data_IF_341349694816
#
_entry.id   IF_341349694816
#
_cell.length_a   1.000
_cell.length_b   1.000
_cell.length_c   1.000
_cell.angle_alpha   90.00
_cell.angle_beta   90.00
_cell.angle_gamma   90.00
#
_symmetry.space_group_name_H-M   'P 1'
#
loop_
_entity.id
_entity.type
_entity.pdbx_description
1 polymer ?
#
# COMPACT_ATOMS: atom_id res chain seq x y z
N UNK A 1 38.14 47.70 -6.52
CA UNK A 1 36.87 47.51 -6.10
C UNK A 1 36.43 46.03 -6.74
N UNK A 2 35.51 46.60 -8.01
CA UNK A 2 34.97 45.43 -8.90
C UNK A 2 35.52 44.13 -8.38
N UNK A 3 36.46 44.01 -8.75
CA UNK A 3 37.32 42.34 -8.49
C UNK A 3 37.15 41.65 -6.86
N UNK A 4 37.29 42.46 -6.27
CA UNK A 4 36.46 42.15 -4.91
C UNK A 4 35.24 41.69 -4.75
N UNK A 5 34.16 42.20 -5.66
CA UNK A 5 32.40 42.21 -5.31
C UNK A 5 32.77 41.30 -6.34
N UNK A 6 33.10 40.97 -7.18
CA UNK A 6 33.04 39.74 -8.25
C UNK A 6 33.48 38.13 -7.53
N UNK A 7 35.27 38.41 -6.63
CA UNK A 7 35.19 37.17 -6.48
C UNK A 7 34.27 36.77 -4.59
N UNK A 8 33.90 37.79 -3.92
CA UNK A 8 33.16 37.47 -2.64
C UNK A 8 31.74 36.90 -4.01
N UNK A 9 31.04 37.34 -4.25
CA UNK A 9 29.80 36.96 -5.00
C UNK A 9 30.13 35.31 -5.24
N UNK A 10 31.03 35.50 -6.12
CA UNK A 10 31.34 33.77 -6.43
C UNK A 10 31.69 33.02 -5.80
N UNK A 11 32.19 33.17 -4.32
CA UNK A 11 32.57 32.35 -3.52
C UNK A 11 30.97 31.68 -2.33
N UNK A 12 29.96 32.79 -2.40
CA UNK A 12 29.05 32.96 -1.61
C UNK A 12 28.20 31.99 -2.31
N UNK A 13 27.91 32.55 -3.42
CA UNK A 13 27.29 31.84 -4.65
C UNK A 13 27.37 29.44 -4.56
N UNK A 14 28.83 29.82 -4.37
CA UNK A 14 29.52 28.33 -4.62
C UNK A 14 29.39 27.84 -3.16
N UNK A 15 29.18 28.09 -2.04
CA UNK A 15 28.92 28.01 -0.37
C UNK A 15 27.48 27.72 -0.83
N UNK A 16 26.44 28.29 -0.89
CA UNK A 16 25.12 27.95 -0.89
C UNK A 16 24.70 27.38 -1.46
N UNK A 17 25.51 27.02 -3.27
CA UNK A 17 24.84 25.68 -3.67
C UNK A 17 25.25 25.12 -3.28
N UNK A 18 26.62 24.51 -2.85
CA UNK A 18 27.30 23.25 -1.82
C UNK A 18 26.39 23.00 -1.13
N UNK A 19 25.72 23.90 0.04
CA UNK A 19 25.09 23.70 1.37
C UNK A 19 23.29 22.94 0.71
N UNK A 20 22.88 23.78 -0.70
CA UNK A 20 21.73 23.69 -1.21
C UNK A 20 21.54 22.03 -1.58
N UNK A 21 22.61 22.11 -2.09
CA UNK A 21 22.47 20.51 -2.77
C UNK A 21 23.08 19.41 -1.81
N UNK A 22 23.82 19.64 -0.70
CA UNK A 22 23.49 18.82 0.54
C UNK A 22 22.95 18.80 1.46
N UNK A 23 21.56 20.27 1.50
CA UNK A 23 20.51 20.03 2.44
C UNK A 23 19.72 18.82 1.59
N UNK A 24 19.28 19.18 0.46
CA UNK A 24 18.61 18.34 -0.67
C UNK A 24 18.85 16.89 -0.47
N UNK A 25 20.22 16.49 -0.56
CA UNK A 25 20.57 15.25 -0.79
C UNK A 25 20.06 14.74 1.04
N UNK A 26 20.42 15.47 2.19
CA UNK A 26 20.03 15.05 3.54
C UNK A 26 18.57 14.46 3.75
N UNK A 27 17.39 15.93 2.85
CA UNK A 27 16.27 15.72 2.77
C UNK A 27 15.85 14.37 2.12
N UNK A 28 16.64 14.25 0.93
CA UNK A 28 16.07 12.70 0.40
C UNK A 28 16.36 11.64 1.23
N UNK A 29 17.35 11.76 1.90
CA UNK A 29 18.04 10.69 2.81
C UNK A 29 16.94 10.75 4.36
N UNK A 30 16.73 11.47 4.51
CA UNK A 30 15.49 11.61 5.62
C UNK A 30 13.96 11.09 5.02
N UNK A 31 13.85 11.57 3.78
CA UNK A 31 12.62 10.88 3.31
C UNK A 31 13.04 9.47 2.87
N UNK A 32 13.94 8.90 2.99
CA UNK A 32 14.28 7.77 2.96
C UNK A 32 14.42 7.36 4.16
N UNK A 33 14.79 7.88 5.56
CA UNK A 33 14.95 7.69 6.71
C UNK A 33 14.02 6.58 7.42
N UNK A 34 13.95 5.12 6.94
CA UNK A 34 13.31 4.13 7.08
C UNK A 34 13.00 3.84 8.66
N UNK A 35 12.55 4.70 8.98
CA UNK A 35 11.97 4.09 10.60
C UNK A 35 10.61 3.28 10.66
N UNK A 36 9.96 2.92 9.22
CA UNK A 36 9.30 2.11 8.67
C UNK A 36 10.18 0.99 8.25
N UNK A 37 9.59 -0.26 9.10
CA UNK A 37 9.92 -1.33 9.06
C UNK A 37 8.56 -2.54 8.24
N UNK A 38 8.56 -2.76 6.97
CA UNK A 38 7.82 -3.95 6.43
C UNK A 38 7.88 -5.57 6.97
N UNK A 39 6.90 -6.01 7.99
CA UNK A 39 7.19 -7.35 8.06
C UNK A 39 6.36 -7.77 7.10
N UNK A 40 7.40 -9.11 5.87
CA UNK A 40 6.03 -9.52 5.08
C UNK A 40 6.96 -11.28 5.13
N UNK A 41 5.20 -12.10 4.86
CA UNK A 41 5.92 -13.17 5.23
C UNK A 41 5.76 -13.52 3.13
N UNK A 42 6.76 -14.37 3.03
CA UNK A 42 7.56 -15.23 2.01
C UNK A 42 7.03 -16.72 1.70
N UNK A 43 6.24 -16.28 0.68
CA UNK A 43 5.66 -18.16 0.58
C UNK A 43 6.48 -18.87 0.25
N UNK A 44 7.09 -19.97 1.12
CA UNK A 44 8.08 -20.88 0.62
C UNK A 44 7.90 -21.62 -0.23
N UNK A 45 9.12 -22.57 -1.12
CA UNK A 45 9.42 -22.80 -2.82
C UNK A 45 8.19 -24.06 -2.18
N UNK A 46 7.93 -24.40 -3.44
CA UNK A 46 7.26 -25.73 -3.98
C UNK A 46 8.37 -26.45 -3.75
N UNK A 47 9.38 -26.98 -3.96
CA UNK A 47 10.44 -27.88 -3.87
C UNK A 47 10.73 -28.48 -2.34
N UNK A 48 10.31 -27.31 -1.06
CA UNK A 48 10.09 -27.86 0.38
C UNK A 48 9.00 -29.13 0.47
N UNK A 49 8.33 -29.62 -0.47
CA UNK A 49 6.93 -29.71 -0.11
C UNK A 49 6.93 -31.06 -0.86
N UNK A 50 8.43 -31.83 -1.18
CA UNK A 50 8.21 -33.05 -1.83
C UNK A 50 7.84 -34.16 -0.63
N UNK A 51 8.62 -34.39 1.00
CA UNK A 51 9.13 -34.62 1.92
C UNK A 51 7.87 -35.08 2.73
N UNK A 52 6.45 -34.42 2.58
CA UNK A 52 5.93 -34.28 3.06
C UNK A 52 4.22 -34.55 2.61
N UNK A 53 3.97 -35.80 2.47
CA UNK A 53 2.47 -36.47 1.85
C UNK A 53 1.35 -35.67 2.06
N UNK A 54 1.63 -34.39 2.96
CA UNK A 54 0.43 -34.07 3.61
C UNK A 54 -0.31 -32.70 2.53
N UNK A 55 -1.36 -32.98 1.81
CA UNK A 55 -2.31 -32.79 0.94
C UNK A 55 -3.04 -31.47 1.59
N UNK A 56 -2.61 -31.06 2.79
CA UNK A 56 -4.06 -30.59 3.41
C UNK A 56 -3.06 -28.75 3.11
N UNK A 57 -3.78 -27.90 3.12
CA UNK A 57 -3.57 -26.21 2.89
C UNK A 57 -2.07 -26.12 3.30
N UNK A 58 -0.80 -25.43 3.16
CA UNK A 58 0.06 -24.90 4.11
C UNK A 58 -0.74 -23.78 5.06
N UNK A 59 -0.74 -23.34 5.80
CA UNK A 59 -1.00 -22.30 6.39
C UNK A 59 0.23 -21.77 6.87
N UNK A 60 0.35 -19.81 6.09
CA UNK A 60 1.49 -19.33 5.83
C UNK A 60 1.16 -18.10 6.09
N UNK A 61 1.79 -17.17 6.73
CA UNK A 61 1.31 -15.80 6.84
C UNK A 61 1.67 -15.32 8.60
N UNK A 62 1.48 -13.85 8.62
CA UNK A 62 1.56 -13.18 9.87
C UNK A 62 -0.07 -13.63 10.61
N UNK A 63 0.27 -14.19 11.52
CA UNK A 63 -1.09 -14.44 12.13
C UNK A 63 -1.49 -12.74 12.99
N UNK A 64 -2.71 -12.19 13.31
CA UNK A 64 -3.29 -11.89 13.80
C UNK A 64 -2.53 -11.67 15.75
N UNK A 65 -2.43 -13.12 16.04
CA UNK A 65 -2.03 -13.09 17.15
C UNK A 65 -0.65 -12.21 17.39
N UNK A 66 0.31 -12.64 16.09
CA UNK A 66 1.61 -11.93 16.11
C UNK A 66 2.09 -11.01 16.02
N UNK A 67 1.18 -10.02 15.16
CA UNK A 67 0.98 -8.63 15.21
C UNK A 67 0.65 -8.03 17.01
N UNK A 68 -0.26 -8.77 17.54
CA UNK A 68 -0.48 -8.07 18.60
C UNK A 68 1.03 -8.62 19.46
N UNK A 69 1.89 -9.67 20.06
CA UNK A 69 2.42 -9.70 20.18
C UNK A 69 3.79 -8.76 20.07
N UNK A 70 3.86 -8.23 18.82
CA UNK A 70 4.68 -7.42 18.30
C UNK A 70 4.95 -6.41 18.76
N UNK A 71 3.67 -5.80 19.04
CA UNK A 71 2.99 -4.40 19.44
C UNK A 71 3.35 -4.43 20.99
N UNK A 72 3.13 -5.11 21.65
CA UNK A 72 2.65 -5.38 23.56
C UNK A 72 4.46 -5.29 23.61
N UNK A 73 5.22 -6.29 23.15
CA UNK A 73 6.24 -6.69 23.38
C UNK A 73 7.41 -5.78 22.90
N UNK A 74 7.14 -4.98 22.20
CA UNK A 74 8.71 -4.36 21.59
C UNK A 74 8.06 -2.76 21.40
N UNK A 75 8.68 -2.22 23.19
CA UNK A 75 8.14 -0.80 23.11
C UNK A 75 8.71 0.36 22.51
N UNK A 76 9.34 0.01 21.72
CA UNK A 76 10.12 0.88 20.75
C UNK A 76 9.37 1.39 19.49
N UNK A 77 8.36 0.46 18.84
CA UNK A 77 7.29 1.06 18.04
C UNK A 77 6.23 1.68 18.52
N UNK A 78 6.59 3.03 17.71
CA UNK A 78 5.62 4.03 17.68
C UNK A 78 3.91 4.23 17.06
N UNK A 79 4.14 3.44 16.04
CA UNK A 79 2.78 2.91 15.20
C UNK A 79 2.88 1.42 14.40
N UNK A 80 2.48 0.69 14.56
CA UNK A 80 2.21 -0.69 13.81
C UNK A 80 0.74 -0.74 13.10
N UNK A 81 0.54 -0.76 11.30
CA UNK A 81 -0.96 -1.01 10.89
C UNK A 81 -0.32 -2.09 10.24
N UNK A 82 -1.69 -3.34 10.30
CA UNK A 82 -1.79 -4.63 9.95
C UNK A 82 -2.40 -4.23 8.74
N UNK A 83 -1.97 -4.83 7.61
CA UNK A 83 -2.42 -4.83 6.05
C UNK A 83 -2.30 -6.25 5.21
N UNK A 84 -3.43 -6.30 4.65
CA UNK A 84 -3.27 -7.52 3.68
C UNK A 84 -3.81 -7.15 2.42
N UNK A 85 -3.00 -8.00 1.24
CA UNK A 85 -2.89 -7.70 0.08
C UNK A 85 -2.96 -8.59 -0.72
N UNK A 86 -3.85 -8.53 -1.88
CA UNK A 86 -4.68 -9.72 -2.75
C UNK A 86 -4.80 -8.63 -3.96
N UNK A 87 -4.37 -9.79 -5.50
CA UNK A 87 -4.28 -8.95 -6.69
C UNK A 87 -5.61 -9.60 -7.28
N UNK A 88 -6.52 -8.56 -7.49
CA UNK A 88 -8.12 -9.12 -8.15
C UNK A 88 -8.36 -8.17 -9.29
N UNK A 89 -8.86 -8.13 -10.32
CA UNK A 89 -9.57 -7.65 -11.31
C UNK A 89 -10.56 -6.23 -10.73
N UNK A 90 -10.52 -4.93 -10.45
CA UNK A 90 -11.00 -4.22 -10.54
C UNK A 90 -12.00 -3.92 -11.80
N UNK A 91 -13.47 -3.75 -11.61
CA UNK A 91 -14.39 -3.83 -13.23
C UNK A 91 -15.57 -2.34 -13.05
N UNK A 92 -15.63 -1.69 -13.90
CA UNK A 92 -16.97 -0.99 -13.40
C UNK A 92 -17.00 -1.01 -14.94
N UNK A 93 -18.46 -1.05 -14.94
CA UNK A 93 -19.16 -0.81 -16.80
C UNK A 93 -18.27 -2.01 -17.39
N UNK A 94 -17.73 -0.95 -18.61
CA UNK A 94 -16.82 -1.90 -19.79
C UNK A 94 -15.48 -1.40 -19.17
N UNK A 95 -14.95 -0.70 -18.13
CA UNK A 95 -13.78 -0.71 -18.15
C UNK A 95 -13.19 -1.90 -16.83
N UNK A 96 -12.31 -2.28 -17.20
CA UNK A 96 -11.38 -2.91 -16.47
C UNK A 96 -10.14 -2.42 -15.92
N UNK A 97 -9.42 -3.01 -14.51
CA UNK A 97 -7.89 -3.04 -14.57
C UNK A 97 -7.67 -4.26 -13.67
N UNK A 98 -6.68 -4.60 -13.69
CA UNK A 98 -6.57 -5.68 -12.78
C UNK A 98 -4.95 -4.88 -11.65
N UNK A 99 -5.62 -4.91 -10.24
CA UNK A 99 -5.57 -3.71 -9.46
C UNK A 99 -5.00 -4.56 -8.30
N UNK A 100 -4.26 -4.00 -7.14
CA UNK A 100 -3.85 -4.60 -5.74
C UNK A 100 -4.56 -4.15 -4.75
N UNK A 101 -5.24 -4.81 -3.97
CA UNK A 101 -6.75 -4.71 -3.30
C UNK A 101 -5.87 -5.14 -1.69
N UNK A 102 -5.59 -3.63 -1.15
CA UNK A 102 -5.85 -3.51 0.41
C UNK A 102 -6.84 -3.43 0.95
N UNK A 103 -6.23 -4.20 1.98
CA UNK A 103 -7.40 -4.40 3.10
C UNK A 103 -6.44 -3.49 4.31
N UNK A 104 -6.84 -2.28 4.47
CA UNK A 104 -5.97 -1.76 5.59
C UNK A 104 -6.67 -0.76 6.54
N UNK A 105 -6.32 -0.06 8.11
CA UNK A 105 -6.99 0.76 8.55
C UNK A 105 -6.78 2.03 8.62
N UNK A 106 -7.40 2.70 8.80
CA UNK A 106 -7.37 4.48 8.64
C UNK A 106 -5.80 5.05 8.93
N UNK A 107 -5.36 4.39 9.70
CA UNK A 107 -3.62 4.83 9.92
C UNK A 107 -3.08 4.94 9.18
N UNK A 108 -3.31 3.94 8.39
CA UNK A 108 -2.16 3.46 7.08
C UNK A 108 -2.49 4.42 6.05
N UNK A 109 -3.04 5.62 5.67
CA UNK A 109 -2.67 6.87 5.15
C UNK A 109 -2.16 7.84 5.60
N UNK A 110 -2.03 7.91 6.86
CA UNK A 110 -1.09 8.67 7.85
C UNK A 110 0.74 7.69 7.75
N UNK A 111 0.62 6.99 8.28
CA UNK A 111 2.02 6.37 8.25
C UNK A 111 2.66 6.31 7.31
N UNK A 112 1.90 6.01 6.09
CA UNK A 112 2.47 5.85 4.85
C UNK A 112 2.73 7.56 3.67
N UNK A 113 2.08 8.21 4.65
CA UNK A 113 1.91 9.44 3.76
C UNK A 113 1.42 9.82 2.68
N UNK A 114 0.36 8.93 2.71
CA UNK A 114 -0.45 9.02 1.50
C UNK A 114 -1.55 9.83 1.44
N UNK A 115 -1.73 10.91 1.28
CA UNK A 115 -2.90 12.26 1.25
C UNK A 115 -3.84 11.66 0.12
N UNK A 116 -5.50 11.77 0.30
CA UNK A 116 -6.51 11.70 -0.16
C UNK A 116 -6.51 13.01 -0.74
N UNK A 117 -6.10 13.29 -1.95
CA UNK A 117 -6.61 14.60 -2.75
C UNK A 117 -8.03 14.72 -3.49
N UNK A 118 -9.22 13.60 -3.30
CA UNK A 118 -10.50 13.66 -3.02
C UNK A 118 -11.32 13.24 -2.59
N UNK A 119 -12.66 13.73 -2.38
CA UNK A 119 -12.97 13.26 -0.93
C UNK A 119 -12.75 12.63 0.59
N UNK A 120 -12.75 11.68 1.55
CA UNK A 120 -11.88 11.56 1.90
C UNK A 120 -10.89 9.73 2.50
N UNK A 121 -10.47 9.86 3.79
CA UNK A 121 -9.27 8.45 3.84
C UNK A 121 -10.98 7.33 4.49
N UNK A 122 -10.33 6.23 4.63
CA UNK A 122 -10.74 5.53 5.73
C UNK A 122 -11.06 5.75 6.80
N UNK A 123 -11.99 5.80 7.12
CA UNK A 123 -12.76 5.86 8.79
C UNK A 123 -12.60 4.97 9.62
N UNK A 124 -12.85 4.91 10.82
CA UNK A 124 -12.59 4.05 11.48
C UNK A 124 -13.92 3.47 11.91
N UNK A 125 -15.45 3.88 12.06
CA UNK A 125 -16.61 4.29 11.71
C UNK A 125 -17.13 3.07 10.52
N UNK A 126 -15.77 3.34 9.03
CA UNK A 126 -16.50 2.17 8.41
C UNK A 126 -15.84 0.26 8.46
N UNK A 127 -14.67 0.84 9.30
CA UNK A 127 -13.95 0.01 9.77
C UNK A 127 -14.80 -1.25 10.89
N UNK A 128 -15.45 -0.16 11.60
CA UNK A 128 -16.62 -0.97 12.48
C UNK A 128 -17.70 -1.21 11.91
N UNK A 129 -18.03 -0.32 11.35
CA UNK A 129 -19.64 -0.88 10.37
C UNK A 129 -19.75 -2.35 9.34
N UNK A 130 -18.49 -2.28 8.86
CA UNK A 130 -17.84 -3.25 7.55
C UNK A 130 -18.60 -2.87 6.32
N UNK A 131 -18.55 -1.36 6.14
CA UNK A 131 -18.88 -0.59 4.98
C UNK A 131 -17.99 -1.24 3.81
N UNK A 132 -19.07 -1.48 2.76
CA UNK A 132 -18.15 -1.49 1.55
C UNK A 132 -18.10 -0.34 0.82
N UNK A 133 -17.43 0.23 1.74
CA UNK A 133 -16.16 1.43 0.76
C UNK A 133 -14.71 1.28 0.12
N UNK A 134 -14.40 1.87 -0.72
CA UNK A 134 -12.97 1.93 -1.26
C UNK A 134 -12.46 3.16 -1.38
N UNK A 135 -11.28 3.25 -1.37
CA UNK A 135 -10.15 4.85 -1.62
C UNK A 135 -9.47 4.41 -3.14
N UNK A 136 -8.95 4.90 -4.08
CA UNK A 136 -8.95 4.51 -5.50
C UNK A 136 -7.39 4.87 -5.27
N UNK A 137 -6.35 4.76 -5.58
CA UNK A 137 -5.39 5.07 -6.43
C UNK A 137 -5.62 5.85 -7.47
N UNK A 138 -4.61 6.79 -7.94
CA UNK A 138 -4.26 7.68 -9.25
C UNK A 138 -5.09 7.20 -10.44
N UNK A 139 -3.99 6.06 -10.92
CA UNK A 139 -3.99 5.51 -11.74
C UNK A 139 -5.39 4.50 -12.19
N UNK A 140 -5.78 4.07 -11.23
CA UNK A 140 -7.22 3.40 -11.20
C UNK A 140 -8.42 3.99 -11.02
N UNK A 141 -8.14 5.22 -10.57
CA UNK A 141 -9.57 5.85 -10.87
C UNK A 141 -9.43 6.78 -12.13
N UNK A 142 -8.05 7.06 -13.01
CA UNK A 142 -8.10 7.28 -14.08
C UNK A 142 -8.88 6.80 -15.20
N UNK A 143 -8.62 4.94 -14.55
CA UNK A 143 -9.11 4.22 -15.79
C UNK A 143 -10.13 4.02 -15.99
N UNK A 144 -10.85 3.65 -14.55
CA UNK A 144 -12.58 3.31 -14.58
C UNK A 144 -13.21 4.88 -14.42
N UNK A 145 -12.81 6.06 -14.71
CA UNK A 145 -13.52 6.83 -14.49
C UNK A 145 -12.74 8.25 -15.57
N UNK A 146 -12.47 7.83 -16.41
CA UNK A 146 -11.84 8.69 -17.71
C UNK A 146 -12.53 10.15 -17.24
N UNK A 147 -13.91 10.66 -17.64
CA UNK A 147 -14.81 11.46 -17.89
C UNK A 147 -15.81 11.81 -16.73
N UNK A 148 -16.37 10.68 -15.77
CA UNK A 148 -16.77 10.96 -14.52
C UNK A 148 -16.13 11.30 -13.43
N UNK A 149 -16.88 11.71 -12.25
CA UNK A 149 -16.70 11.79 -11.00
C UNK A 149 -16.46 10.53 -10.31
N UNK A 150 -15.48 9.83 -9.85
CA UNK A 150 -15.83 8.70 -9.05
C UNK A 150 -16.01 8.47 -7.90
N UNK A 151 -16.07 9.92 -7.44
CA UNK A 151 -16.95 9.98 -5.55
C UNK A 151 -18.28 9.55 -5.57
N UNK A 152 -18.88 8.27 -4.81
CA UNK A 152 -20.05 8.46 -4.57
C UNK A 152 -20.57 6.87 -5.43
N UNK A 153 -19.56 6.36 -6.54
CA UNK A 153 -19.56 5.90 -7.76
C UNK A 153 -19.73 4.12 -6.72
N UNK A 154 -20.22 3.13 -7.43
CA UNK A 154 -20.07 1.59 -7.38
C UNK A 154 -18.83 1.50 -8.17
N UNK A 155 -17.90 0.33 -7.86
CA UNK A 155 -17.06 0.16 -8.57
C UNK A 155 -17.25 -1.60 -8.10
N UNK A 156 -16.94 -3.30 -8.89
CA UNK A 156 -17.40 -4.29 -8.96
C UNK A 156 -15.39 -4.85 -8.43
N UNK A 157 -15.15 -5.21 -6.88
CA UNK A 157 -13.60 -6.12 -6.94
C UNK A 157 -14.17 -7.33 -6.78
N UNK A 158 -13.84 -8.47 -7.50
CA UNK A 158 -14.35 -9.95 -7.52
C UNK A 158 -15.62 -9.65 -7.68
N UNK A 159 -16.05 -10.31 -6.78
CA UNK A 159 -18.24 -10.49 -6.87
C UNK A 159 -18.78 -9.33 -6.10
N UNK A 160 -18.17 -8.35 -5.82
CA UNK A 160 -18.79 -7.92 -4.61
C UNK A 160 -18.84 -6.37 -5.05
N UNK A 161 -19.60 -5.41 -4.40
CA UNK A 161 -19.51 -4.13 -4.85
C UNK A 161 -18.94 -3.31 -3.51
N UNK A 162 -18.72 -2.12 -4.10
CA UNK A 162 -17.71 -0.75 -3.33
C UNK A 162 -18.36 0.53 -3.80
N UNK A 163 -18.67 1.29 -2.91
CA UNK A 163 -18.50 2.91 -3.26
C UNK A 163 -17.56 3.21 -3.09
N UNK A 164 -17.04 4.07 -4.21
CA UNK A 164 -15.70 4.87 -3.20
C UNK A 164 -15.95 6.34 -2.92
N UNK A 165 -15.41 6.24 -1.78
CA UNK A 165 -15.39 7.45 -0.98
C UNK A 165 -14.41 8.26 -1.30
N UNK A 166 -12.98 8.13 -1.75
CA UNK A 166 -11.85 8.87 -2.09
C UNK A 166 -10.84 8.39 -3.09
N UNK A 167 -10.09 9.54 -3.51
CA UNK A 167 -9.32 9.10 -4.48
C UNK A 167 -7.48 9.62 -4.00
N UNK A 168 -6.80 8.78 -4.01
CA UNK A 168 -5.24 9.49 -3.21
C UNK A 168 -4.75 9.50 -4.36
N UNK A 169 -3.42 10.15 -3.63
CA UNK A 169 -2.70 11.00 -4.61
C UNK A 169 -1.79 9.73 -5.30
N UNK A 170 -1.71 10.56 -6.73
CA UNK A 170 -0.39 9.84 -7.47
C UNK A 170 0.85 9.52 -6.42
N UNK A 171 1.03 8.36 -6.55
CA UNK A 171 3.10 8.35 -5.80
C UNK A 171 3.39 7.73 -7.25
N UNK A 172 4.75 8.88 -7.27
CA UNK A 172 6.02 7.62 -8.56
C UNK A 172 6.62 7.05 -7.36
N UNK A 173 7.51 6.12 -8.09
CA UNK A 173 7.82 4.72 -7.42
C UNK A 173 8.94 5.54 -6.60
N UNK A 174 9.65 6.98 -6.76
CA UNK A 174 10.37 7.27 -5.97
C UNK A 174 9.98 8.35 -4.24
N UNK A 175 8.84 8.20 -4.37
CA UNK A 175 7.46 8.45 -2.79
C UNK A 175 7.57 7.18 -2.09
N UNK A 176 8.42 5.72 -2.79
CA UNK A 176 7.58 4.89 -1.47
C UNK A 176 8.71 4.91 -0.60
N UNK A 177 7.67 5.18 0.89
CA UNK A 177 8.27 4.88 1.79
C UNK A 177 8.88 3.49 2.03
N UNK A 178 10.26 3.33 2.04
CA UNK A 178 10.73 1.57 2.55
C UNK A 178 11.84 1.44 1.92
N UNK A 179 12.12 1.59 0.47
CA UNK A 179 13.47 1.18 -0.04
C UNK A 179 13.28 0.10 -1.20
N UNK A 180 11.72 -0.11 -0.97
CA UNK A 180 11.39 -1.10 -2.05
C UNK A 180 11.56 -0.61 -3.37
N UNK A 181 12.68 -1.23 -4.15
CA UNK A 181 13.06 -0.76 -4.83
C UNK A 181 12.53 -2.22 -6.26
N UNK A 182 11.51 -2.84 -5.67
CA UNK A 182 10.80 -3.76 -6.20
C UNK A 182 9.84 -2.32 -7.29
N UNK A 183 9.73 -2.92 -8.44
CA UNK A 183 9.28 -1.94 -9.08
C UNK A 183 7.67 -1.92 -8.90
N UNK A 184 7.45 -1.87 -7.42
CA UNK A 184 5.34 -1.80 -7.66
C UNK A 184 4.83 -0.67 -7.65
N UNK A 185 3.57 -0.87 -8.96
CA UNK A 185 3.22 0.05 -9.26
C UNK A 185 2.01 0.51 -7.94
N UNK A 186 2.14 1.28 -6.77
CA UNK A 186 1.50 1.62 -6.30
C UNK A 186 0.46 2.59 -6.62
N UNK A 187 0.47 3.13 -7.72
CA UNK A 187 -0.71 3.48 -8.71
C UNK A 187 -1.67 2.80 -8.65
N UNK A 188 -1.67 1.62 -8.63
CA UNK A 188 -2.53 0.50 -9.22
C UNK A 188 -3.43 -0.34 -7.62
N UNK A 189 -2.75 0.56 -6.67
CA UNK A 189 -3.62 -0.17 -5.40
C UNK A 189 -4.98 0.54 -5.32
N UNK A 190 -6.10 -0.53 -4.52
CA UNK A 190 -7.15 -0.24 -4.09
C UNK A 190 -7.35 -0.25 -2.36
N UNK A 191 -8.05 0.79 -1.79
CA UNK A 191 -7.73 0.99 -0.47
C UNK A 191 -9.21 0.11 0.13
N UNK A 192 -9.03 -0.76 0.83
CA UNK A 192 -10.40 -1.00 1.45
C UNK A 192 -10.21 -1.63 3.04
N UNK A 193 -11.65 -1.04 3.80
CA UNK A 193 -11.10 -1.51 5.06
C UNK A 193 -10.80 -2.90 5.39
N UNK A 194 -10.03 -3.35 6.62
CA UNK A 194 -9.60 -4.67 6.73
C UNK A 194 -10.45 -5.61 7.00
N UNK A 195 -11.40 -5.11 8.32
CA UNK A 195 -12.46 -5.82 8.49
C UNK A 195 -13.88 -6.26 7.29
N UNK A 196 -14.02 -5.04 6.33
CA UNK A 196 -14.42 -5.94 5.06
C UNK A 196 -13.88 -6.64 3.94
N UNK A 197 -12.30 -6.55 4.51
CA UNK A 197 -11.43 -7.49 3.46
C UNK A 197 -11.47 -8.48 4.27
N UNK A 198 -12.02 -8.96 5.56
CA UNK A 198 -11.76 -10.00 6.27
C UNK A 198 -12.85 -10.56 5.53
N UNK A 199 -14.02 -10.06 5.77
CA UNK A 199 -15.44 -10.82 5.74
C UNK A 199 -15.44 -11.23 4.78
N UNK A 200 -15.21 -10.48 3.32
CA UNK A 200 -16.07 -10.40 1.97
C UNK A 200 -14.69 -11.57 1.02
N UNK A 201 -13.62 -11.74 1.01
CA UNK A 201 -12.03 -12.13 0.98
C UNK A 201 -11.98 -13.38 1.37
N UNK A 202 -12.17 -13.02 3.18
CA UNK A 202 -11.69 -14.06 3.67
C UNK A 202 -10.13 -14.59 3.64
N UNK A 203 -9.87 -15.01 4.95
CA UNK A 203 -8.65 -15.28 5.25
C UNK A 203 -8.25 -16.19 4.25
N UNK A 204 -8.54 -17.03 3.47
CA UNK A 204 -7.98 -18.24 2.39
C UNK A 204 -8.52 -17.49 1.22
N UNK A 205 -7.01 -17.85 0.86
CA UNK A 205 -7.04 -17.49 -0.84
C UNK A 205 -6.88 -18.97 -1.56
N UNK A 206 -7.87 -19.42 -2.15
CA UNK A 206 -7.73 -20.24 -3.33
C UNK A 206 -7.44 -19.85 -4.78
N UNK A 207 -6.42 -20.45 -4.95
CA UNK A 207 -5.77 -19.83 -6.55
C UNK A 207 -6.26 -21.43 -7.35
N UNK A 208 -7.37 -21.21 -8.19
CA UNK A 208 -7.22 -22.37 -8.95
C UNK A 208 -6.59 -22.18 -10.53
N UNK A 209 -5.43 -22.87 -10.81
CA UNK A 209 -4.91 -22.45 -11.94
C UNK A 209 -4.51 -23.93 -12.26
N UNK A 210 -5.54 -23.96 -13.81
CA UNK A 210 -5.04 -25.06 -14.59
C UNK A 210 -4.98 -26.34 -14.27
N UNK A 211 -5.83 -26.91 -13.29
CA UNK A 211 -5.76 -28.32 -12.85
C UNK A 211 -5.35 -28.31 -11.71
N UNK A 212 -4.48 -27.83 -11.19
CA UNK A 212 -4.14 -27.87 -9.62
C UNK A 212 -4.84 -27.05 -8.60
N UNK A 213 -5.73 -27.75 -7.98
CA UNK A 213 -6.34 -26.67 -6.92
C UNK A 213 -5.28 -26.93 -5.82
N UNK A 214 -4.64 -25.32 -5.45
CA UNK A 214 -3.84 -24.77 -4.67
C UNK A 214 -4.83 -24.11 -3.64
N UNK A 215 -4.64 -24.16 -2.24
CA UNK A 215 -5.26 -23.29 -1.13
C UNK A 215 -4.62 -23.19 0.11
N UNK A 216 -4.52 -21.73 0.20
CA UNK A 216 -3.49 -21.32 0.87
C UNK A 216 -4.07 -20.26 1.91
N UNK A 217 -3.97 -20.04 3.20
CA UNK A 217 -4.52 -19.08 4.44
C UNK A 217 -3.64 -18.42 4.58
N UNK A 218 -4.04 -17.09 4.70
CA UNK A 218 -3.17 -15.84 4.75
C UNK A 218 -4.07 -15.24 5.65
N UNK A 219 -3.53 -14.61 6.71
CA UNK A 219 -4.28 -13.77 7.90
C UNK A 219 -4.12 -12.34 7.61
N UNK A 220 -2.83 -12.06 7.37
CA UNK A 220 -1.96 -10.73 7.15
C UNK A 220 -1.24 -10.69 5.95
#
# INVERSE_FOLDING_TARGET
VLGILIGVTAVIWLVAMGEGVSYQAQQQIKELGATSIIVRTIKPSEEANSDSGSRSGIAYGLLRSDYDRIITNIPTISSAVPMREISRDVRRDEFSISAQVIGCTPEYFSINRLPVVRGRPLAASDLRGLENVVVLAHDVAERLFPIQDPLGRAIQIGTEFYVVVGVAQDRTAAAAIGGSFSARQYNRDVYIPLSTFRKRIGDRVITVRGGTFQNETIEL
#
